data_IF_534677102935
#
_entry.id   IF_534677102935
#
_cell.length_a   1.000
_cell.length_b   1.000
_cell.length_c   1.000
_cell.angle_alpha   90.00
_cell.angle_beta   90.00
_cell.angle_gamma   90.00
#
_symmetry.space_group_name_H-M   'P 1'
#
loop_
_entity.id
_entity.type
_entity.pdbx_description
1 polymer ?
#
# COMPACT_ATOMS: atom_id res chain seq x y z
N UNK A 1 -5.78 8.51 -3.65
CA UNK A 1 -5.39 10.14 -3.40
C UNK A 1 -4.44 10.55 -4.65
N UNK A 2 -5.25 11.91 -4.92
CA UNK A 2 -5.07 12.35 -5.97
C UNK A 2 -4.31 13.48 -5.74
N UNK A 3 -3.59 14.05 -5.73
CA UNK A 3 -2.65 15.25 -5.64
C UNK A 3 -3.35 16.46 -6.37
N UNK A 4 -4.31 17.38 -6.37
CA UNK A 4 -4.49 18.33 -6.99
C UNK A 4 -5.75 17.91 -7.42
N UNK A 5 -6.41 16.84 -7.49
CA UNK A 5 -7.75 16.46 -8.26
C UNK A 5 -8.99 17.52 -7.88
N UNK A 6 -9.77 18.20 -8.71
CA UNK A 6 -10.50 18.81 -8.47
C UNK A 6 -11.93 18.40 -8.03
N UNK A 7 -12.23 16.99 -8.33
CA UNK A 7 -12.92 15.84 -7.79
C UNK A 7 -12.43 15.02 -6.13
N UNK A 8 -11.86 15.04 -5.68
CA UNK A 8 -11.24 14.33 -4.70
C UNK A 8 -10.64 15.51 -3.29
N UNK A 9 -11.36 15.50 -2.77
CA UNK A 9 -11.12 16.10 -1.08
C UNK A 9 -9.93 15.21 -0.40
N UNK A 10 -8.87 15.65 -0.28
CA UNK A 10 -7.79 15.01 0.30
C UNK A 10 -8.15 15.13 2.07
N UNK A 11 -8.71 16.09 2.41
CA UNK A 11 -9.45 15.95 4.24
C UNK A 11 -10.02 15.00 4.43
N UNK A 12 -11.21 14.73 3.53
CA UNK A 12 -12.34 13.32 3.86
C UNK A 12 -11.30 12.64 4.45
N UNK A 13 -10.94 11.52 4.04
CA UNK A 13 -10.48 10.41 4.47
C UNK A 13 -9.23 10.36 5.80
N UNK A 14 -8.94 11.59 5.91
CA UNK A 14 -8.60 11.99 7.02
C UNK A 14 -9.19 12.32 8.90
N UNK A 15 -10.64 12.40 8.10
CA UNK A 15 -11.71 13.20 9.13
C UNK A 15 -12.51 11.77 9.47
N UNK A 16 -12.48 11.35 8.48
CA UNK A 16 -12.97 10.06 8.32
C UNK A 16 -12.69 8.86 9.20
N UNK A 17 -11.09 8.94 9.23
CA UNK A 17 -9.94 7.91 10.09
C UNK A 17 -10.35 8.33 11.59
N UNK A 18 -10.47 9.68 11.93
CA UNK A 18 -10.78 10.16 12.58
C UNK A 18 -11.59 9.51 13.45
N UNK A 19 -12.87 10.15 12.87
CA UNK A 19 -14.28 9.65 13.05
C UNK A 19 -14.06 8.24 13.69
N UNK A 20 -13.75 7.46 12.74
CA UNK A 20 -13.75 6.03 13.06
C UNK A 20 -12.92 5.45 14.08
N UNK A 21 -11.85 6.30 14.58
CA UNK A 21 -11.10 5.99 15.78
C UNK A 21 -11.63 6.33 16.92
N UNK A 22 -11.96 7.71 16.81
CA UNK A 22 -12.73 7.34 18.23
C UNK A 22 -14.05 6.68 18.59
N UNK A 23 -14.68 5.94 17.47
CA UNK A 23 -15.58 5.13 17.48
C UNK A 23 -15.12 3.34 18.26
N UNK A 24 -13.31 3.49 18.46
CA UNK A 24 -12.74 2.24 19.01
C UNK A 24 -12.62 1.84 17.93
N UNK A 25 -12.34 2.34 16.34
CA UNK A 25 -12.11 1.33 15.12
C UNK A 25 -10.65 1.35 15.03
N UNK A 26 -9.93 0.74 14.23
CA UNK A 26 -8.59 1.27 13.94
C UNK A 26 -8.91 1.65 12.29
N UNK A 27 -8.60 2.42 11.38
CA UNK A 27 -8.51 3.04 10.23
C UNK A 27 -7.57 2.16 9.31
N UNK A 28 -8.26 1.81 8.24
CA UNK A 28 -7.14 1.30 7.23
C UNK A 28 -7.69 2.27 5.90
N UNK A 29 -5.88 2.47 5.33
CA UNK A 29 -5.95 2.99 3.83
C UNK A 29 -5.25 2.19 3.21
N UNK A 30 -5.37 2.12 1.95
CA UNK A 30 -4.82 1.45 1.02
C UNK A 30 -4.71 2.45 -0.61
N UNK A 31 -3.60 2.81 -0.99
CA UNK A 31 -2.95 3.72 -1.57
C UNK A 31 -3.11 2.97 -3.34
N UNK A 32 -4.49 3.72 -4.06
CA UNK A 32 -3.77 3.54 -5.27
C UNK A 32 -3.38 4.52 -5.72
N UNK A 33 -2.31 4.65 -5.80
CA UNK A 33 -1.16 5.65 -6.03
C UNK A 33 -1.39 6.18 -8.11
N UNK A 34 -2.03 6.82 -8.10
CA UNK A 34 -1.67 7.64 -9.33
C UNK A 34 -1.07 7.89 -10.10
N UNK A 35 -0.59 8.06 -11.57
CA UNK A 35 0.38 8.13 -11.64
C UNK A 35 1.54 9.44 -11.88
N UNK A 36 2.21 9.38 -10.97
CA UNK A 36 3.17 10.28 -9.87
C UNK A 36 3.33 11.31 -10.92
N UNK A 37 3.90 11.23 -12.39
CA UNK A 37 4.37 11.89 -13.44
C UNK A 37 3.16 13.08 -13.65
N UNK A 38 1.96 13.13 -13.13
CA UNK A 38 0.67 13.60 -13.64
C UNK A 38 0.59 13.49 -15.18
N UNK A 39 1.16 12.73 -16.01
CA UNK A 39 0.69 12.76 -17.71
C UNK A 39 -0.60 12.09 -17.22
N UNK A 40 -0.76 10.97 -16.47
CA UNK A 40 -2.22 10.82 -16.54
C UNK A 40 -2.89 10.36 -15.15
N UNK A 41 -4.18 10.52 -15.02
CA UNK A 41 -5.17 9.96 -13.75
C UNK A 41 -5.17 8.78 -13.58
N UNK A 42 -4.40 8.01 -13.69
CA UNK A 42 -4.98 6.43 -13.73
C UNK A 42 -3.37 5.60 -13.23
N UNK A 43 -4.18 4.41 -12.65
CA UNK A 43 -2.89 3.62 -11.62
C UNK A 43 -2.71 2.31 -12.43
N UNK A 44 -3.19 1.63 -13.51
CA UNK A 44 -3.90 0.39 -14.62
C UNK A 44 -2.53 0.67 -15.11
N UNK A 45 -1.84 -0.53 -14.88
CA UNK A 45 -0.70 -0.78 -16.04
C UNK A 45 -0.96 -0.33 -17.62
N UNK A 46 -2.09 -0.89 -17.91
CA UNK A 46 -2.33 -0.18 -19.37
C UNK A 46 -2.86 0.52 -19.82
N UNK A 47 -3.05 1.92 -18.41
CA UNK A 47 -3.14 2.85 -18.57
C UNK A 47 -2.47 4.05 -18.46
N UNK A 48 -1.32 4.03 -17.91
CA UNK A 48 -0.33 4.80 -17.55
C UNK A 48 1.15 3.90 -18.57
N UNK A 49 2.24 5.00 -18.80
CA UNK A 49 3.40 4.86 -18.93
C UNK A 49 4.41 5.00 -17.72
N UNK A 50 3.56 5.12 -16.99
CA UNK A 50 4.88 5.36 -15.79
C UNK A 50 5.74 4.09 -15.29
N UNK A 51 7.10 4.25 -15.56
CA UNK A 51 7.87 3.40 -15.15
C UNK A 51 8.65 3.14 -14.02
N UNK A 52 8.06 2.48 -12.93
CA UNK A 52 8.77 1.93 -11.67
C UNK A 52 10.27 1.67 -11.79
N UNK A 53 10.91 1.67 -12.72
CA UNK A 53 11.58 1.60 -12.87
C UNK A 53 12.57 3.05 -12.33
N UNK A 54 11.92 4.25 -12.71
CA UNK A 54 12.57 5.50 -12.09
C UNK A 54 13.12 5.11 -10.46
N UNK A 55 12.38 4.53 -9.51
CA UNK A 55 13.04 4.14 -8.29
C UNK A 55 14.50 4.20 -8.54
N UNK A 56 14.91 3.36 -9.30
CA UNK A 56 16.58 3.22 -9.19
C UNK A 56 17.52 4.87 -10.01
N UNK A 57 16.89 5.81 -10.08
CA UNK A 57 17.66 7.01 -10.73
C UNK A 57 17.01 8.32 -9.92
N UNK A 58 17.58 8.60 -8.74
CA UNK A 58 17.72 9.48 -7.68
C UNK A 58 17.34 10.84 -8.79
N UNK A 59 18.23 11.10 -9.86
CA UNK A 59 18.02 12.30 -10.93
C UNK A 59 16.98 12.84 -11.45
N UNK A 60 16.64 11.65 -11.73
CA UNK A 60 15.48 11.55 -13.08
C UNK A 60 13.96 12.47 -12.34
N UNK A 61 13.23 13.03 -12.98
CA UNK A 61 11.86 14.01 -12.95
C UNK A 61 10.60 13.13 -12.31
N UNK A 62 10.93 11.99 -13.01
CA UNK A 62 9.84 10.46 -12.11
C UNK A 62 10.16 10.26 -10.77
N UNK A 63 11.13 9.60 -10.87
CA UNK A 63 11.52 9.46 -8.92
C UNK A 63 11.54 11.05 -8.61
N UNK A 64 11.50 12.13 -8.60
CA UNK A 64 11.37 13.66 -7.60
C UNK A 64 9.72 13.35 -7.76
N UNK A 65 9.10 13.49 -8.66
CA UNK A 65 7.62 12.90 -8.75
C UNK A 65 6.88 11.81 -7.39
N UNK A 66 7.79 10.41 -7.62
CA UNK A 66 7.65 10.01 -6.78
C UNK A 66 7.60 10.06 -5.02
N UNK A 67 9.05 10.95 -4.32
CA UNK A 67 9.16 11.57 -3.68
C UNK A 67 7.97 12.59 -3.09
N UNK A 68 7.93 13.47 -4.49
CA UNK A 68 7.06 14.52 -3.93
C UNK A 68 5.26 14.20 -3.60
N UNK A 69 5.05 12.73 -4.03
CA UNK A 69 3.84 12.26 -3.72
C UNK A 69 3.49 11.41 -2.26
N UNK A 70 4.74 10.90 -2.21
CA UNK A 70 5.27 10.10 -0.71
C UNK A 70 5.37 11.33 0.47
N UNK A 71 6.14 12.55 0.39
CA UNK A 71 5.66 13.53 0.68
C UNK A 71 4.38 14.03 1.45
N UNK A 72 3.84 14.57 0.42
CA UNK A 72 2.29 14.88 0.23
C UNK A 72 1.47 14.00 1.14
N UNK A 73 1.99 12.53 0.76
CA UNK A 73 0.51 11.99 1.52
C UNK A 73 1.34 12.02 3.08
N UNK A 74 2.78 11.96 3.31
CA UNK A 74 2.91 11.88 4.78
C UNK A 74 2.32 13.08 5.50
N UNK A 75 1.69 14.11 5.07
CA UNK A 75 1.74 15.26 5.72
C UNK A 75 -0.26 15.14 6.27
N UNK A 76 -0.94 13.84 5.66
CA UNK A 76 -2.05 13.79 5.90
C UNK A 76 -1.49 12.81 7.26
N UNK A 77 -0.54 11.67 7.27
CA UNK A 77 -0.52 10.83 8.04
C UNK A 77 -0.21 11.62 9.29
N UNK A 78 0.96 12.51 8.96
CA UNK A 78 1.29 13.37 10.55
C UNK A 78 0.21 14.07 10.85
N UNK A 79 -0.81 14.50 10.25
CA UNK A 79 -2.04 14.99 11.23
C UNK A 79 -2.80 14.26 12.42
N UNK A 80 -3.12 13.09 11.22
CA UNK A 80 -3.19 11.74 11.93
C UNK A 80 -2.73 11.31 13.38
N UNK A 81 -1.15 11.33 13.36
CA UNK A 81 -0.09 10.89 14.45
C UNK A 81 -0.64 12.35 15.13
N UNK A 82 -0.44 13.16 14.98
CA UNK A 82 -0.68 14.56 15.91
C UNK A 82 -1.87 14.06 17.06
N UNK A 83 -2.79 13.51 16.03
CA UNK A 83 -4.31 13.03 16.95
C UNK A 83 -4.26 11.60 17.59
N UNK A 84 -3.15 11.06 17.77
CA UNK A 84 -2.65 10.26 18.45
C UNK A 84 -3.62 8.72 17.59
N UNK A 85 -4.02 8.96 16.26
CA UNK A 85 -4.77 7.87 15.34
C UNK A 85 -3.61 7.22 14.50
N UNK A 86 -3.75 5.65 15.23
CA UNK A 86 -3.15 4.68 14.74
C UNK A 86 -3.91 4.48 13.33
N UNK A 87 -3.34 4.15 12.00
CA UNK A 87 -3.90 3.74 10.90
C UNK A 87 -2.86 2.20 10.43
N UNK A 88 -3.86 0.94 9.81
CA UNK A 88 -3.26 0.15 9.01
C UNK A 88 -2.71 1.17 7.25
N UNK A 89 -1.56 0.65 7.33
CA UNK A 89 -1.12 1.60 5.77
C UNK A 89 -0.47 0.52 4.77
N UNK A 90 -1.78 0.29 3.81
CA UNK A 90 -1.32 -0.71 2.81
C UNK A 90 -1.26 0.01 1.18
N UNK A 91 0.30 0.14 1.62
CA UNK A 91 0.11 0.52 -0.24
C UNK A 91 0.80 -0.44 -1.19
N UNK A 92 1.00 0.01 -2.31
CA UNK A 92 1.44 -1.10 -2.80
C UNK A 92 0.72 -2.62 -2.84
N UNK A 93 -0.33 -2.48 -3.21
CA UNK A 93 -1.71 -4.29 -2.67
C UNK A 93 -1.28 -4.61 -4.28
N UNK A 94 -1.34 -5.87 -3.91
CA UNK A 94 -1.42 -6.81 -5.55
C UNK A 94 -0.72 -6.46 -6.68
N UNK A 95 0.64 -6.41 -5.90
CA UNK A 95 2.24 -5.71 -6.82
C UNK A 95 1.85 -6.98 -7.73
N UNK A 96 2.34 -8.34 -7.39
CA UNK A 96 2.41 -9.57 -8.34
C UNK A 96 1.16 -9.68 -9.34
N UNK A 97 0.08 -9.50 -9.15
CA UNK A 97 -1.25 -9.05 -10.47
C UNK A 97 -0.27 -8.69 -11.48
N UNK A 98 0.40 -7.47 -11.61
CA UNK A 98 0.56 -6.79 -12.09
C UNK A 98 -0.36 -5.95 -13.36
N UNK A 99 -1.41 -6.04 -12.63
CA UNK A 99 -2.34 -4.44 -13.32
C UNK A 99 -2.09 -3.19 -13.06
N UNK A 100 -1.54 -3.09 -11.64
CA UNK A 100 -0.99 -1.68 -11.02
C UNK A 100 0.66 -1.20 -11.81
N UNK A 101 0.31 -0.11 -12.06
CA UNK A 101 2.04 0.14 -12.37
C UNK A 101 2.92 0.10 -11.70
N UNK A 102 2.98 -0.08 -10.34
CA UNK A 102 3.92 -0.34 -8.93
C UNK A 102 4.24 -1.72 -9.35
N UNK A 103 3.41 -2.93 -9.94
CA UNK A 103 3.70 -4.18 -10.02
C UNK A 103 4.34 -4.64 -11.52
N UNK A 104 4.30 -3.37 -12.67
CA UNK A 104 4.65 -3.94 -13.90
C UNK A 104 5.80 -4.26 -14.59
N UNK A 105 6.48 -3.86 -13.67
CA UNK A 105 8.16 -4.51 -14.05
C UNK A 105 8.66 -5.44 -13.27
N UNK A 106 8.33 -6.36 -12.53
CA UNK A 106 8.33 -7.32 -11.39
C UNK A 106 8.86 -6.95 -9.89
N UNK A 107 9.47 -8.22 -9.20
CA UNK A 107 9.84 -7.84 -7.48
C UNK A 107 10.48 -6.66 -7.38
N UNK A 108 11.86 -6.50 -8.08
CA UNK A 108 13.01 -6.00 -7.96
C UNK A 108 12.17 -4.43 -7.89
N UNK A 109 11.91 -3.66 -8.84
CA UNK A 109 11.74 -2.06 -8.43
C UNK A 109 10.64 -2.16 -7.57
N UNK A 110 9.27 -2.90 -7.39
CA UNK A 110 8.70 -2.67 -6.58
C UNK A 110 9.19 -2.84 -4.82
N UNK A 111 9.86 -3.87 -4.74
CA UNK A 111 10.27 -4.02 -3.38
C UNK A 111 11.30 -2.61 -3.16
N UNK A 112 12.09 -2.01 -3.91
CA UNK A 112 12.54 -0.76 -3.73
C UNK A 112 11.77 0.12 -3.58
N UNK A 113 10.66 0.59 -4.06
CA UNK A 113 9.52 1.22 -4.30
C UNK A 113 9.18 1.42 -2.68
N UNK A 114 9.10 0.22 -2.46
CA UNK A 114 8.65 -0.22 -0.82
C UNK A 114 9.99 0.11 0.42
N UNK A 115 10.55 -0.25 -0.04
CA UNK A 115 12.04 0.21 0.71
C UNK A 115 12.06 2.01 1.18
N UNK A 116 11.77 2.48 -0.10
CA UNK A 116 11.98 4.03 -0.47
C UNK A 116 11.04 4.86 0.34
N UNK A 117 9.39 4.04 0.14
CA UNK A 117 8.75 4.65 1.08
C UNK A 117 8.66 5.04 2.06
N UNK A 118 8.71 3.88 2.69
CA UNK A 118 9.06 3.37 3.90
C UNK A 118 10.32 4.23 4.84
N UNK A 119 11.18 4.19 4.31
CA UNK A 119 12.30 5.27 4.75
C UNK A 119 12.28 6.41 4.54
N UNK A 120 11.56 6.93 3.64
CA UNK A 120 10.73 8.40 3.05
C UNK A 120 10.12 8.93 4.29
N UNK A 121 8.94 7.88 4.21
CA UNK A 121 7.88 8.16 5.33
C UNK A 121 8.02 8.12 7.08
N UNK A 122 9.30 7.25 7.48
CA UNK A 122 9.23 6.72 9.11
C UNK A 122 10.42 7.60 8.80
N UNK A 123 11.96 7.57 8.45
CA UNK A 123 12.92 8.04 9.07
C UNK A 123 12.62 9.32 8.53
N UNK A 124 12.62 10.37 6.91
CA UNK A 124 12.93 11.27 6.51
C UNK A 124 11.65 12.18 6.96
N UNK A 125 10.45 11.89 7.29
CA UNK A 125 9.41 12.85 7.50
C UNK A 125 8.73 12.29 9.14
N UNK A 126 9.09 11.19 9.73
CA UNK A 126 8.58 10.96 10.83
C UNK A 126 7.53 10.38 11.39
N UNK A 127 6.69 9.44 10.34
CA UNK A 127 5.45 9.15 10.32
C UNK A 127 5.74 7.93 11.26
N UNK A 128 4.88 7.74 12.26
CA UNK A 128 5.42 7.07 13.25
C UNK A 128 3.88 6.03 13.98
N UNK A 129 2.67 6.59 13.32
CA UNK A 129 1.67 5.85 13.51
C UNK A 129 0.75 5.13 12.57
N UNK A 130 1.90 4.56 11.80
CA UNK A 130 1.59 3.33 10.97
C UNK A 130 1.59 2.01 11.16
N UNK A 131 0.97 1.17 11.25
CA UNK A 131 1.04 -0.47 10.82
C UNK A 131 1.08 -0.63 9.45
N UNK A 132 2.04 -1.25 9.40
CA UNK A 132 2.40 -1.46 7.63
C UNK A 132 2.51 -3.11 6.87
N UNK A 133 0.86 -2.64 6.11
CA UNK A 133 0.42 -3.92 5.41
C UNK A 133 0.82 -4.46 4.51
N UNK A 134 1.70 -5.69 4.09
CA UNK A 134 2.23 -6.13 2.96
C UNK A 134 0.64 -6.81 2.59
N UNK A 135 0.49 -6.53 0.99
CA UNK A 135 -0.62 -7.79 0.39
C UNK A 135 0.11 -9.01 -0.43
N UNK A 136 0.02 -10.16 0.30
CA UNK A 136 0.38 -10.89 -0.43
C UNK A 136 -0.12 -12.33 -1.40
N UNK A 137 0.41 -12.40 -2.60
CA UNK A 137 -0.77 -13.17 -3.84
C UNK A 137 0.30 -14.84 -4.05
N UNK A 138 -0.53 -15.38 -4.61
CA UNK A 138 0.02 -16.79 -4.34
C UNK A 138 1.49 -16.83 -5.53
N UNK A 139 2.44 -17.48 -4.78
CA UNK A 139 3.72 -17.68 -5.15
C UNK A 139 4.06 -16.53 -5.94
N UNK A 140 4.49 -15.43 -4.82
CA UNK A 140 5.10 -13.94 -4.61
C UNK A 140 6.13 -13.57 -3.87
N UNK A 141 6.61 -14.85 -3.42
CA UNK A 141 7.98 -14.97 -2.17
C UNK A 141 8.83 -13.68 -2.74
N UNK A 142 9.03 -13.46 -3.78
CA UNK A 142 9.95 -12.83 -4.70
C UNK A 142 9.54 -11.48 -4.24
N UNK A 143 8.73 -10.79 -3.93
CA UNK A 143 8.07 -9.74 -4.28
C UNK A 143 8.23 -9.03 -2.36
N UNK A 144 8.18 -10.15 -1.51
CA UNK A 144 8.34 -9.63 -0.27
C UNK A 144 9.73 -8.76 -0.11
N UNK A 145 8.99 -7.17 0.62
CA UNK A 145 10.14 -6.55 0.98
C UNK A 145 11.14 -6.69 2.00
N UNK A 146 10.54 -7.54 2.76
CA UNK A 146 11.51 -7.77 4.05
C UNK A 146 10.96 -7.49 5.40
N UNK A 147 11.25 -8.20 6.51
CA UNK A 147 10.89 -8.61 7.79
C UNK A 147 10.47 -7.13 8.27
N UNK A 148 11.88 -6.29 8.24
CA UNK A 148 12.10 -5.08 9.23
C UNK A 148 11.16 -3.78 8.25
N UNK A 149 10.20 -4.29 7.10
CA UNK A 149 9.31 -3.14 6.04
C UNK A 149 7.89 -3.56 6.71
N UNK A 150 7.50 -4.62 7.40
CA UNK A 150 6.36 -5.11 7.32
C UNK A 150 5.90 -5.52 8.83
N UNK A 151 4.56 -5.34 9.59
CA UNK A 151 3.79 -5.21 10.37
C UNK A 151 3.14 -6.80 10.29
N UNK A 152 2.20 -6.58 9.26
CA UNK A 152 1.16 -7.67 9.10
C UNK A 152 1.27 -8.15 7.74
N UNK A 153 1.27 -9.36 7.36
CA UNK A 153 0.40 -9.85 5.84
C UNK A 153 -0.54 -10.32 5.34
N UNK A 154 -1.18 -9.57 4.81
CA UNK A 154 -2.65 -9.44 4.24
C UNK A 154 -2.69 -10.43 2.77
N UNK A 155 -4.02 -10.95 2.75
CA UNK A 155 -4.43 -11.83 1.79
C UNK A 155 -5.64 -10.77 1.09
N UNK A 156 -5.84 -11.12 -0.69
CA UNK A 156 -7.04 -10.16 -1.20
C UNK A 156 -7.54 -11.31 -1.42
N UNK A 157 -8.86 -11.52 -1.39
CA UNK A 157 -9.87 -13.11 -1.83
C UNK A 157 -10.97 -12.47 -2.54
N UNK A 158 -10.80 -12.66 -3.77
CA UNK A 158 -12.07 -12.26 -4.55
C UNK A 158 -11.93 -13.72 -5.77
N UNK A 159 -13.05 -14.90 -4.93
CA UNK A 159 -13.27 -16.12 -5.82
C UNK A 159 -14.63 -15.52 -5.89
N UNK A 160 -15.16 -14.90 -6.98
CA UNK A 160 -16.87 -15.34 -7.27
C UNK A 160 -17.51 -16.43 -7.18
N UNK A 161 -18.83 -16.57 -6.12
CA UNK A 161 -19.25 -17.87 -5.80
C UNK A 161 -18.61 -19.09 -5.40
N UNK A 162 -17.08 -18.85 -4.70
CA UNK A 162 -16.36 -19.83 -3.99
C UNK A 162 -17.06 -19.33 -2.39
N UNK A 163 -17.51 -19.76 -1.74
CA UNK A 163 -17.69 -19.88 -0.39
C UNK A 163 -17.10 -20.72 0.33
N UNK A 164 -16.00 -21.41 -0.17
CA UNK A 164 -15.61 -22.69 0.26
C UNK A 164 -14.53 -22.47 1.30
N UNK A 165 -14.03 -22.56 1.98
CA UNK A 165 -12.84 -22.64 3.30
C UNK A 165 -11.40 -22.11 2.73
N UNK A 166 -10.67 -21.25 2.58
CA UNK A 166 -9.75 -20.71 2.46
C UNK A 166 -8.36 -21.47 3.16
N UNK A 167 -8.43 -22.26 3.75
CA UNK A 167 -7.39 -22.96 5.04
C UNK A 167 -6.36 -22.92 4.55
N UNK A 168 -6.44 -23.36 2.96
CA UNK A 168 -4.69 -23.55 2.40
C UNK A 168 -3.97 -22.43 2.10
N UNK A 169 -4.90 -21.52 1.40
CA UNK A 169 -4.25 -20.20 1.52
C UNK A 169 -3.28 -19.79 2.63
N UNK A 170 -4.68 -20.11 3.97
CA UNK A 170 -4.05 -19.29 5.52
C UNK A 170 -2.94 -20.33 5.94
N UNK A 171 -2.81 -21.81 5.45
CA UNK A 171 -1.71 -22.66 6.17
C UNK A 171 -0.52 -22.46 5.32
N UNK A 172 -0.49 -21.83 3.66
CA UNK A 172 0.37 -21.57 3.12
C UNK A 172 1.11 -20.58 3.76
N UNK A 173 0.50 -19.61 4.20
CA UNK A 173 0.76 -17.91 4.60
C UNK A 173 1.39 -18.30 6.27
N UNK A 174 0.50 -18.94 7.00
CA UNK A 174 1.26 -19.47 8.44
C UNK A 174 2.65 -20.17 8.20
N UNK A 175 2.84 -20.90 6.95
CA UNK A 175 4.07 -22.01 6.92
C UNK A 175 5.15 -20.56 6.83
N UNK A 176 4.98 -19.95 5.73
CA UNK A 176 6.13 -18.67 5.39
C UNK A 176 6.23 -17.50 6.87
N UNK A 177 5.21 -16.47 7.00
CA UNK A 177 5.31 -15.84 7.85
C UNK A 177 4.85 -16.21 9.50
N UNK A 178 4.01 -17.13 9.91
CA UNK A 178 3.54 -17.59 11.17
C UNK A 178 4.31 -17.60 12.15
N UNK A 179 4.46 -17.11 13.14
CA UNK A 179 5.10 -16.60 14.71
C UNK A 179 5.86 -15.36 14.85
N UNK A 180 6.17 -14.91 13.26
CA UNK A 180 6.21 -13.62 12.89
C UNK A 180 6.02 -12.59 12.52
N UNK A 181 4.74 -12.59 11.98
CA UNK A 181 3.88 -11.58 11.39
C UNK A 181 2.14 -11.68 11.39
N UNK A 182 1.60 -10.97 11.93
CA UNK A 182 -0.31 -10.95 11.80
C UNK A 182 -0.26 -11.54 10.17
N UNK A 183 -0.95 -12.55 10.79
CA UNK A 183 -2.04 -13.24 9.05
C UNK A 183 -3.24 -12.15 9.02
N UNK A 184 -3.71 -11.87 8.11
CA UNK A 184 -4.71 -11.01 7.56
C UNK A 184 -5.54 -11.22 6.57
N UNK A 185 -7.04 -11.21 6.66
CA UNK A 185 -7.86 -10.80 5.13
C UNK A 185 -7.77 -9.37 5.16
N UNK A 186 -7.03 -8.91 3.65
CA UNK A 186 -7.12 -7.66 3.71
C UNK A 186 -7.85 -7.23 2.84
N UNK A 187 -8.54 -7.62 1.90
CA UNK A 187 -9.69 -7.69 1.19
C UNK A 187 -10.38 -8.79 1.04
N UNK A 188 -11.94 -9.18 0.68
CA UNK A 188 -12.64 -9.93 0.36
C UNK A 188 -13.45 -9.40 -0.65
N UNK A 189 -13.85 -10.18 -1.63
CA UNK A 189 -14.90 -10.14 -2.58
C UNK A 189 -16.64 -9.71 -1.41
N UNK A 190 -18.02 -10.65 -2.01
CA UNK A 190 -19.19 -10.64 -1.61
C UNK A 190 -18.79 -11.60 -0.49
N UNK A 191 -19.24 -11.31 0.47
CA UNK A 191 -19.56 -12.27 1.68
C UNK A 191 -21.43 -12.78 1.46
N UNK A 192 -21.34 -14.22 1.43
CA UNK A 192 -22.45 -14.85 1.23
C UNK A 192 -23.88 -14.32 2.35
#
# INVERSE_FOLDING_TARGET
CGRNYSWYDEDEPVNDARNYYNLNGIPAFAWHWRDPSRKTEEFYTDKTNFDINAVFSPESDDYKAMIADIDYISQFLLQLQTDSVAALWRPLHEAAGGWFWWGAKGPEPCKALWQLMYDRMVNHNGVRNLIWVWTREPNDDAWYPGDEYVDIVGRDIYKDGDHSSQILEFNQMNALYGGNKMLAISECGSFP
#
